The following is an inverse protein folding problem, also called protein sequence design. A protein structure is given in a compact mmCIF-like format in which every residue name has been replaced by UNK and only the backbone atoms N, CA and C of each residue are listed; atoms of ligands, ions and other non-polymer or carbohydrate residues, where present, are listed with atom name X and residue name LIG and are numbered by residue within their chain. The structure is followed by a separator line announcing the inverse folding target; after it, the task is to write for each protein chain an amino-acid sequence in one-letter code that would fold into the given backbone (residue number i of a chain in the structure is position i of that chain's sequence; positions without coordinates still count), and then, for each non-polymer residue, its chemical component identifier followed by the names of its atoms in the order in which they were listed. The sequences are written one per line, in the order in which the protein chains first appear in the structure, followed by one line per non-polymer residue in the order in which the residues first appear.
data_IF_261486978124
#
_entry.id   IF_261486978124
#
_cell.length_a   1.000
_cell.length_b   1.000
_cell.length_c   1.000
_cell.angle_alpha   90.00
_cell.angle_beta   90.00
_cell.angle_gamma   90.00
#
_symmetry.space_group_name_H-M   'P 1'
#
loop_
_entity.id
_entity.type
_entity.pdbx_description
1 polymer ?
#
# COMPACT_ATOMS: atom_id res chain seq x y z
N UNK A 1 57.66 21.14 -12.23
CA UNK A 1 59.21 20.25 -11.67
C UNK A 1 59.06 19.57 -10.34
N UNK A 2 58.50 18.03 -10.60
CA UNK A 2 59.57 17.19 -10.23
C UNK A 2 59.50 17.61 -8.83
N UNK A 3 59.58 16.12 -8.43
CA UNK A 3 60.05 15.13 -7.97
C UNK A 3 59.40 14.09 -6.79
N UNK A 4 58.78 13.34 -6.65
CA UNK A 4 59.27 11.89 -5.40
C UNK A 4 59.35 10.44 -5.87
N UNK A 5 60.34 9.92 -5.16
CA UNK A 5 61.25 8.68 -5.32
C UNK A 5 61.02 7.64 -5.94
N UNK A 6 61.28 6.64 -6.45
CA UNK A 6 60.66 4.96 -6.72
C UNK A 6 61.23 4.22 -5.50
N UNK A 7 60.86 3.13 -5.42
CA UNK A 7 61.29 1.97 -5.33
C UNK A 7 60.41 0.82 -5.69
N UNK A 8 60.70 0.47 -6.53
CA UNK A 8 61.21 -1.41 -7.29
C UNK A 8 60.20 -2.48 -6.96
N UNK A 9 59.72 -3.58 -7.71
CA UNK A 9 60.07 -4.09 -8.13
C UNK A 9 59.97 -5.94 -7.57
N UNK A 10 58.55 -7.00 -8.04
CA UNK A 10 59.34 -7.96 -8.73
C UNK A 10 58.36 -8.16 -9.15
N UNK A 11 59.03 -9.36 -10.33
CA UNK A 11 57.75 -9.83 -11.10
C UNK A 11 57.98 -11.38 -10.96
N UNK A 12 56.61 -12.32 -11.57
CA UNK A 12 56.89 -13.72 -12.11
C UNK A 12 55.89 -14.10 -12.75
N UNK A 13 55.41 -14.59 -13.85
CA UNK A 13 54.39 -15.05 -14.94
C UNK A 13 54.60 -16.58 -14.46
N UNK A 14 53.84 -17.72 -14.37
CA UNK A 14 53.26 -19.11 -14.86
C UNK A 14 52.06 -19.08 -15.60
N UNK A 15 52.07 -19.97 -16.68
CA UNK A 15 50.41 -20.62 -17.17
C UNK A 15 50.72 -21.60 -16.44
N UNK A 16 49.14 -21.84 -16.21
CA UNK A 16 48.16 -22.70 -16.11
C UNK A 16 47.23 -23.62 -17.11
N UNK A 17 47.70 -24.89 -17.22
CA UNK A 17 46.67 -25.32 -18.45
C UNK A 17 45.71 -26.25 -17.58
N UNK A 18 45.04 -26.90 -18.45
CA UNK A 18 43.44 -27.57 -17.90
C UNK A 18 44.17 -29.23 -17.75
N UNK A 19 43.38 -29.65 -16.91
CA UNK A 19 43.19 -31.03 -16.94
C UNK A 19 41.87 -31.70 -16.47
N UNK A 20 41.01 -32.44 -17.16
CA UNK A 20 39.37 -32.66 -17.11
C UNK A 20 39.85 -34.45 -16.38
N UNK A 21 39.41 -34.64 -15.53
CA UNK A 21 39.06 -35.64 -14.64
C UNK A 21 38.00 -36.30 -14.98
N UNK A 22 37.38 -37.44 -15.05
CA UNK A 22 36.12 -38.80 -14.83
C UNK A 22 36.39 -38.80 -14.08
N UNK A 23 35.22 -39.03 -13.43
CA UNK A 23 35.00 -39.28 -11.64
C UNK A 23 33.88 -40.83 -11.95
N UNK A 24 34.39 -42.02 -12.00
CA UNK A 24 33.27 -43.02 -12.35
C UNK A 24 33.68 -42.72 -10.20
N UNK A 25 32.48 -43.37 -9.69
CA UNK A 25 31.74 -43.76 -8.31
C UNK A 25 31.23 -45.09 -8.73
N UNK A 26 31.24 -45.61 -7.52
CA UNK A 26 30.96 -47.29 -7.40
C UNK A 26 29.48 -47.22 -6.66
N UNK A 27 28.89 -48.75 -7.03
CA UNK A 27 27.84 -49.16 -6.76
C UNK A 27 28.02 -49.72 -5.29
N UNK A 28 27.28 -49.33 -4.54
CA UNK A 28 26.47 -49.50 -3.16
C UNK A 28 25.23 -50.23 -2.83
N UNK A 29 24.96 -51.64 -2.83
CA UNK A 29 23.53 -51.71 -2.34
C UNK A 29 23.45 -51.54 -1.00
N UNK A 30 22.35 -50.87 -0.97
CA UNK A 30 21.54 -50.80 0.49
C UNK A 30 20.18 -51.22 0.12
N UNK A 31 20.00 -52.08 0.98
CA UNK A 31 18.79 -53.23 0.77
C UNK A 31 17.53 -52.35 0.99
N UNK A 32 16.37 -51.57 -0.48
CA UNK A 32 15.06 -51.27 0.35
C UNK A 32 14.13 -51.94 1.10
N UNK A 33 14.17 -51.31 2.76
CA UNK A 33 12.92 -51.71 3.26
C UNK A 33 11.93 -50.94 2.67
N UNK A 34 10.82 -51.60 2.24
CA UNK A 34 9.62 -51.02 1.93
C UNK A 34 8.76 -50.33 2.92
N UNK A 35 8.51 -49.02 2.71
CA UNK A 35 7.73 -47.65 2.95
C UNK A 35 6.56 -48.36 3.16
N UNK A 36 6.05 -48.40 3.71
CA UNK A 36 4.30 -48.58 3.82
C UNK A 36 3.68 -47.35 2.80
N UNK A 37 3.06 -48.04 1.67
CA UNK A 37 2.73 -47.49 0.58
C UNK A 37 1.63 -46.39 1.44
N UNK A 38 2.11 -45.41 1.00
CA UNK A 38 1.08 -43.90 1.36
C UNK A 38 0.61 -43.67 -0.05
N UNK A 39 -0.73 -44.15 -0.45
CA UNK A 39 -1.59 -44.00 -1.48
C UNK A 39 -1.78 -43.15 -1.33
N UNK A 40 -0.89 -41.79 -1.98
CA UNK A 40 -1.20 -40.46 -2.38
C UNK A 40 -2.62 -40.63 -3.19
N UNK A 41 -3.32 -40.88 -2.72
CA UNK A 41 -4.26 -40.29 -3.13
C UNK A 41 -4.20 -39.01 -4.34
N UNK A 42 -4.28 -39.48 -5.91
CA UNK A 42 -4.01 -38.39 -6.91
C UNK A 42 -4.94 -37.74 -6.59
N UNK A 43 -4.77 -36.18 -6.08
CA UNK A 43 -5.68 -35.38 -6.44
C UNK A 43 -6.83 -35.30 -7.67
N UNK A 44 -8.04 -34.82 -7.21
CA UNK A 44 -8.79 -35.58 -8.18
C UNK A 44 -9.65 -33.96 -8.59
N UNK A 45 -9.52 -33.19 -8.03
CA UNK A 45 -9.91 -31.82 -8.34
C UNK A 45 -9.01 -30.33 -8.31
N UNK A 46 -9.64 -29.73 -9.05
CA UNK A 46 -9.02 -27.93 -8.48
C UNK A 46 -10.24 -26.96 -8.74
N UNK A 47 -10.03 -25.91 -7.95
CA UNK A 47 -10.56 -24.65 -8.21
C UNK A 47 -9.95 -23.71 -9.24
N UNK A 48 -11.00 -23.20 -9.98
CA UNK A 48 -10.95 -22.31 -10.81
C UNK A 48 -11.85 -21.01 -10.87
N UNK A 49 -11.52 -19.64 -11.57
CA UNK A 49 -12.19 -18.31 -11.24
C UNK A 49 -13.46 -18.97 -12.33
N UNK A 50 -14.86 -18.78 -11.75
CA UNK A 50 -15.85 -18.60 -12.45
C UNK A 50 -15.85 -17.84 -13.68
N UNK A 51 -15.01 -16.95 -13.72
CA UNK A 51 -14.90 -16.13 -14.72
C UNK A 51 -14.41 -16.25 -16.05
N UNK A 52 -13.64 -17.39 -15.67
CA UNK A 52 -12.39 -18.34 -16.36
C UNK A 52 -13.28 -19.05 -17.27
N UNK A 53 -14.49 -19.88 -17.16
CA UNK A 53 -15.54 -20.11 -17.92
C UNK A 53 -16.11 -20.07 -18.72
N UNK A 54 -16.83 -20.81 -20.11
CA UNK A 54 -18.15 -20.45 -20.31
C UNK A 54 -19.38 -20.45 -19.72
N UNK A 55 -20.97 -19.92 -20.05
CA UNK A 55 -21.36 -19.95 -19.13
C UNK A 55 -22.24 -21.30 -19.60
N UNK A 56 -21.96 -21.79 -20.68
CA UNK A 56 -22.70 -23.07 -20.42
C UNK A 56 -21.97 -23.94 -19.68
N UNK A 57 -21.09 -24.26 -18.92
CA UNK A 57 -19.83 -24.91 -18.14
C UNK A 57 -20.31 -24.73 -16.68
N UNK A 58 -21.31 -23.49 -16.83
CA UNK A 58 -21.71 -23.37 -15.54
C UNK A 58 -23.12 -23.29 -14.66
N UNK A 59 -24.32 -24.09 -15.87
CA UNK A 59 -25.02 -24.85 -15.88
C UNK A 59 -25.09 -25.59 -14.76
N UNK A 60 -26.30 -25.63 -14.04
CA UNK A 60 -26.53 -26.20 -12.94
C UNK A 60 -25.51 -26.28 -11.52
N UNK A 61 -24.75 -24.94 -11.92
CA UNK A 61 -24.13 -24.47 -10.53
C UNK A 61 -24.73 -23.00 -10.10
N UNK A 62 -25.54 -22.85 -10.73
CA UNK A 62 -26.17 -21.41 -11.00
C UNK A 62 -26.88 -20.66 -9.53
N UNK A 63 -26.96 -21.54 -8.43
CA UNK A 63 -28.28 -20.89 -7.17
C UNK A 63 -27.27 -21.52 -6.00
N UNK A 64 -25.97 -20.89 -5.97
CA UNK A 64 -25.38 -21.33 -4.20
C UNK A 64 -26.32 -20.77 -3.88
N UNK A 65 -26.01 -21.78 -2.25
CA UNK A 65 -26.66 -21.41 -1.18
C UNK A 65 -25.87 -20.86 -0.32
N UNK A 66 -26.12 -20.10 1.22
CA UNK A 66 -25.56 -19.46 2.33
C UNK A 66 -24.74 -21.20 2.45
N UNK A 67 -23.81 -20.74 3.40
CA UNK A 67 -22.81 -21.83 3.73
C UNK A 67 -23.77 -22.29 5.34
N UNK A 68 -24.98 -21.20 5.98
CA UNK A 68 -25.20 -21.85 7.42
C UNK A 68 -26.38 -22.09 6.88
N UNK A 69 -26.96 -22.62 5.37
CA UNK A 69 -28.32 -23.17 5.17
C UNK A 69 -27.73 -24.34 4.88
N UNK A 70 -26.57 -24.68 4.18
CA UNK A 70 -26.26 -25.82 3.49
C UNK A 70 -25.88 -26.81 4.80
N UNK A 71 -24.95 -26.25 5.52
CA UNK A 71 -24.48 -27.19 6.65
C UNK A 71 -25.84 -27.62 7.94
N UNK A 72 -26.74 -26.94 7.58
CA UNK A 72 -27.82 -27.49 8.66
C UNK A 72 -28.77 -28.61 8.03
N UNK A 73 -28.81 -28.24 6.79
CA UNK A 73 -29.53 -29.46 5.97
C UNK A 73 -29.12 -30.50 5.61
N UNK A 74 -27.31 -30.96 6.26
CA UNK A 74 -26.57 -31.61 5.67
C UNK A 74 -26.05 -32.45 7.38
N UNK A 75 -26.25 -32.22 8.58
CA UNK A 75 -26.23 -32.45 9.68
C UNK A 75 -27.46 -33.18 9.81
N UNK A 76 -27.20 -34.39 10.41
CA UNK A 76 -28.20 -35.24 10.74
C UNK A 76 -29.02 -35.26 12.40
N UNK A 77 -27.99 -35.06 13.54
CA UNK A 77 -28.84 -34.50 14.39
C UNK A 77 -28.77 -32.74 14.93
N UNK A 78 -29.72 -32.02 14.90
CA UNK A 78 -30.12 -30.80 15.17
C UNK A 78 -29.12 -30.24 16.50
N UNK A 79 -27.89 -29.33 16.20
CA UNK A 79 -27.70 -28.71 17.37
C UNK A 79 -27.72 -27.46 16.32
N UNK A 80 -28.69 -26.60 16.91
CA UNK A 80 -28.82 -25.42 16.96
C UNK A 80 -28.04 -24.08 17.47
N UNK A 81 -26.50 -23.82 16.61
CA UNK A 81 -26.14 -22.57 16.94
C UNK A 81 -26.47 -21.17 16.78
N UNK A 82 -26.96 -20.13 18.05
CA UNK A 82 -27.20 -19.14 17.67
C UNK A 82 -25.65 -18.48 18.16
N UNK A 83 -25.02 -17.96 16.96
CA UNK A 83 -23.67 -16.92 17.19
C UNK A 83 -23.97 -15.62 17.36
N UNK A 84 -24.47 -14.94 18.38
CA UNK A 84 -24.50 -13.14 18.38
C UNK A 84 -23.20 -13.07 17.42
N UNK A 85 -23.72 -12.59 16.49
CA UNK A 85 -22.84 -11.14 15.91
C UNK A 85 -21.91 -10.55 16.63
N UNK A 86 -20.90 -10.58 17.11
CA UNK A 86 -20.33 -8.95 17.76
C UNK A 86 -20.34 -7.54 16.75
N UNK A 87 -21.04 -6.89 17.26
CA UNK A 87 -20.99 -5.51 16.24
C UNK A 87 -19.15 -5.01 15.73
N UNK A 88 -18.99 -4.86 14.54
CA UNK A 88 -18.11 -4.56 14.36
C UNK A 88 -17.58 -3.09 14.73
N UNK A 89 -16.63 -2.96 15.90
CA UNK A 89 -16.25 -1.43 16.27
C UNK A 89 -16.66 -0.24 15.16
N UNK A 90 -17.10 1.25 15.74
CA UNK A 90 -17.86 2.05 14.88
C UNK A 90 -16.57 2.51 13.93
N UNK A 91 -15.58 2.54 14.28
CA UNK A 91 -14.58 2.90 13.40
C UNK A 91 -14.62 2.15 11.69
N UNK A 92 -14.50 0.86 12.32
CA UNK A 92 -14.69 -0.33 11.11
C UNK A 92 -15.93 -0.61 10.57
N UNK A 93 -17.00 0.01 11.01
CA UNK A 93 -18.51 0.08 10.31
C UNK A 93 -18.36 0.99 9.19
N UNK A 94 -17.64 2.36 9.95
CA UNK A 94 -17.74 3.25 8.83
C UNK A 94 -17.02 3.23 7.73
N UNK A 95 -15.35 2.85 7.98
CA UNK A 95 -14.71 2.39 6.63
C UNK A 95 -14.99 1.46 5.96
N UNK A 96 -15.78 0.17 6.16
CA UNK A 96 -16.54 -0.36 5.50
C UNK A 96 -17.19 0.10 4.73
N UNK A 97 -17.89 0.54 5.35
CA UNK A 97 -19.65 1.67 4.53
C UNK A 97 -18.71 2.79 3.33
N UNK A 98 -17.81 3.75 3.25
CA UNK A 98 -16.99 4.01 2.51
C UNK A 98 -16.44 3.43 1.77
N UNK A 99 -15.83 2.35 2.05
CA UNK A 99 -15.23 1.21 0.82
C UNK A 99 -16.45 0.61 -0.07
N UNK A 100 -17.35 0.35 0.49
CA UNK A 100 -18.49 -0.12 -1.02
C UNK A 100 -18.74 0.97 -1.62
N UNK A 101 -18.42 2.27 -1.57
CA UNK A 101 -18.72 3.26 -2.51
C UNK A 101 -17.47 3.65 -3.66
N UNK A 102 -16.68 2.51 -3.47
CA UNK A 102 -15.40 3.19 -4.23
C UNK A 102 -14.95 1.22 -4.26
N UNK A 103 -15.81 0.30 -5.23
CA UNK A 103 -15.93 -0.94 -5.27
C UNK A 103 -14.94 -1.30 -6.48
N UNK A 104 -14.32 -0.54 -7.05
CA UNK A 104 -13.71 -0.59 -8.38
C UNK A 104 -11.92 -0.89 -7.95
N UNK A 105 -11.91 0.63 -6.80
CA UNK A 105 -10.74 0.03 -6.56
C UNK A 105 -10.32 -0.63 -5.57
N UNK A 106 -11.44 -0.90 -4.12
CA UNK A 106 -11.40 -1.61 -3.60
C UNK A 106 -11.06 -3.63 -3.93
N UNK A 107 -11.77 -3.50 -5.22
CA UNK A 107 -11.80 -5.24 -5.77
C UNK A 107 -9.71 -5.32 -5.81
N UNK A 108 -8.80 -4.17 -6.42
CA UNK A 108 -7.31 -4.86 -6.69
C UNK A 108 -7.23 -5.19 -5.51
N UNK A 109 -5.69 -5.35 -6.16
CA UNK A 109 -4.94 -6.03 -4.78
C UNK A 109 -4.41 -4.88 -3.88
N UNK A 110 -4.19 -3.93 -4.36
CA UNK A 110 -3.70 -2.66 -3.27
C UNK A 110 -5.26 -1.98 -2.58
N UNK A 111 -6.35 -2.47 -2.61
CA UNK A 111 -7.14 -2.25 -2.23
C UNK A 111 -7.86 -0.51 -2.58
N UNK A 112 -8.81 0.02 -1.85
CA UNK A 112 -8.83 1.14 -1.64
C UNK A 112 -8.01 2.36 -0.41
N UNK A 113 -6.96 3.04 -0.85
CA UNK A 113 -6.28 3.61 -0.05
C UNK A 113 -7.13 4.72 0.52
N UNK A 114 -8.13 4.97 1.54
CA UNK A 114 -8.86 6.67 1.94
C UNK A 114 -7.84 7.71 2.15
N UNK A 115 -7.08 7.59 3.37
CA UNK A 115 -6.05 8.32 3.81
C UNK A 115 -4.36 7.73 4.34
N UNK A 116 -3.60 8.45 4.56
CA UNK A 116 -2.39 7.58 5.45
C UNK A 116 -3.08 6.54 6.58
N UNK A 117 -4.04 6.77 7.26
CA UNK A 117 -4.11 6.33 7.80
C UNK A 117 -5.26 5.05 7.86
N UNK A 118 -6.14 5.05 6.62
CA UNK A 118 -7.03 3.99 6.69
C UNK A 118 -6.84 3.67 5.59
N UNK A 119 -6.94 1.84 5.04
CA UNK A 119 -7.20 1.67 3.75
C UNK A 119 -8.34 0.19 3.94
N UNK A 120 -8.73 0.04 2.67
CA UNK A 120 -9.63 -1.14 2.69
C UNK A 120 -9.82 -2.00 1.47
N UNK A 121 -9.40 -3.27 1.38
CA UNK A 121 -9.99 -3.96 0.15
C UNK A 121 -11.52 -4.81 0.41
N UNK A 122 -12.26 -5.05 -0.15
CA UNK A 122 -13.19 -5.81 -0.78
C UNK A 122 -13.19 -6.69 -2.07
N UNK A 123 -13.00 -7.65 -1.95
CA UNK A 123 -12.82 -8.44 -3.07
C UNK A 123 -13.61 -9.95 -3.24
N UNK A 124 -14.79 -9.87 -3.78
CA UNK A 124 -15.56 -11.45 -4.23
C UNK A 124 -14.56 -12.28 -4.77
N UNK A 125 -14.52 -13.30 -4.24
CA UNK A 125 -14.81 -14.75 -4.87
C UNK A 125 -15.30 -15.73 -5.68
N UNK A 126 -15.53 -15.87 -6.73
CA UNK A 126 -16.53 -17.04 -7.13
C UNK A 126 -15.47 -18.30 -7.75
N UNK A 127 -15.55 -19.71 -7.30
CA UNK A 127 -14.74 -20.39 -7.59
C UNK A 127 -15.54 -21.51 -7.81
N UNK A 128 -15.18 -22.60 -8.92
CA UNK A 128 -15.54 -23.58 -9.15
C UNK A 128 -14.76 -24.70 -9.25
N UNK A 129 -14.88 -25.57 -8.11
CA UNK A 129 -14.11 -26.90 -8.22
C UNK A 129 -14.76 -27.85 -9.00
N UNK A 130 -13.56 -28.22 -9.90
CA UNK A 130 -13.94 -29.33 -11.35
C UNK A 130 -12.52 -30.47 -10.71
N UNK A 131 -12.78 -31.40 -11.83
CA UNK A 131 -12.19 -32.53 -11.63
C UNK A 131 -10.77 -32.03 -12.61
N UNK A 132 -9.69 -32.60 -12.20
CA UNK A 132 -8.10 -32.04 -12.58
C UNK A 132 -8.28 -32.31 -13.88
N UNK A 133 -9.23 -32.65 -14.53
CA UNK A 133 -8.97 -32.84 -16.36
C UNK A 133 -10.09 -31.40 -16.82
N UNK A 134 -10.46 -30.85 -15.95
CA UNK A 134 -12.02 -29.84 -16.40
C UNK A 134 -12.52 -30.36 -17.19
N UNK A 135 -13.25 -31.90 -16.93
CA UNK A 135 -14.31 -32.08 -17.93
C UNK A 135 -15.74 -31.84 -16.73
N UNK A 136 -15.23 -31.72 -15.67
CA UNK A 136 -16.75 -32.21 -14.91
C UNK A 136 -16.80 -31.03 -13.28
N UNK A 137 -17.27 -30.36 -13.51
CA UNK A 137 -17.79 -29.61 -12.18
C UNK A 137 -18.70 -30.03 -11.14
N UNK A 138 -17.24 -30.30 -10.01
CA UNK A 138 -17.94 -30.84 -8.29
C UNK A 138 -18.71 -29.67 -7.46
N UNK A 139 -18.55 -28.64 -7.61
CA UNK A 139 -19.13 -27.54 -7.13
C UNK A 139 -18.76 -25.99 -6.99
N UNK A 140 -19.37 -24.96 -6.66
CA UNK A 140 -19.66 -23.73 -6.43
C UNK A 140 -19.25 -23.07 -5.18
N UNK A 141 -18.53 -22.03 -5.14
CA UNK A 141 -17.50 -21.75 -3.95
C UNK A 141 -17.52 -20.09 -4.21
N UNK A 142 -18.57 -19.10 -3.12
CA UNK A 142 -18.64 -17.88 -3.56
C UNK A 142 -18.55 -17.21 -1.93
N UNK A 143 -17.90 -16.12 -2.25
CA UNK A 143 -17.44 -15.36 -0.84
C UNK A 143 -16.92 -14.33 -0.90
N UNK A 144 -17.08 -13.38 0.50
CA UNK A 144 -16.26 -12.25 -0.08
C UNK A 144 -15.21 -12.54 1.20
N UNK A 145 -14.19 -11.90 0.12
CA UNK A 145 -12.72 -11.16 1.26
C UNK A 145 -12.77 -9.64 1.40
N UNK A 146 -12.50 -9.57 2.54
CA UNK A 146 -11.59 -8.08 3.28
C UNK A 146 -10.52 -8.32 3.91
N UNK A 147 -10.16 -6.99 3.58
CA UNK A 147 -9.03 -6.43 5.04
C UNK A 147 -9.37 -4.90 5.13
N UNK A 148 -9.45 -4.52 6.40
CA UNK A 148 -9.48 -2.96 6.73
C UNK A 148 -8.00 -2.96 6.97
N UNK A 149 -7.33 -2.01 6.93
CA UNK A 149 -6.21 -1.64 7.00
C UNK A 149 -6.00 0.16 8.20
N UNK A 150 -5.82 0.19 9.04
CA UNK A 150 -5.47 0.69 10.04
C UNK A 150 -3.98 1.33 10.63
N UNK A 151 -3.61 2.57 10.37
CA UNK A 151 -2.27 2.64 10.47
C UNK A 151 -2.02 4.30 11.47
N UNK A 152 -1.33 4.42 12.04
CA UNK A 152 -1.43 5.33 13.44
C UNK A 152 -0.05 6.60 13.46
N UNK A 153 -1.02 8.03 13.62
CA UNK A 153 -0.03 9.11 14.01
C UNK A 153 0.17 8.58 15.89
N UNK A 154 1.47 8.72 15.90
CA UNK A 154 1.31 8.29 17.35
C UNK A 154 2.23 7.33 17.77
N UNK A 155 2.08 6.08 16.92
CA UNK A 155 2.55 4.46 17.19
C UNK A 155 3.31 3.89 15.76
N UNK A 156 4.04 3.29 16.04
CA UNK A 156 4.78 2.38 15.29
C UNK A 156 4.14 1.29 14.94
N UNK A 157 3.15 1.36 14.13
CA UNK A 157 2.07 0.30 14.12
C UNK A 157 1.09 0.13 13.17
N UNK A 158 0.86 -0.91 12.52
CA UNK A 158 -0.44 -1.07 11.80
C UNK A 158 -1.08 -2.12 11.64
N UNK A 159 -2.31 -2.08 11.68
CA UNK A 159 -3.80 -3.06 12.40
C UNK A 159 -3.98 -3.60 10.61
N UNK A 160 -4.34 -4.93 10.44
CA UNK A 160 -5.24 -5.37 10.03
C UNK A 160 -6.12 -6.56 10.05
N UNK A 161 -7.67 -5.92 10.10
CA UNK A 161 -8.68 -6.22 9.96
C UNK A 161 -9.35 -7.02 8.74
N UNK A 162 -9.13 -8.66 9.04
CA UNK A 162 -9.02 -9.51 8.06
C UNK A 162 -10.41 -10.26 7.79
N UNK A 163 -10.36 -10.63 7.04
CA UNK A 163 -12.02 -11.74 7.08
C UNK A 163 -12.42 -12.75 5.81
N UNK A 164 -13.01 -13.15 6.15
CA UNK A 164 -13.77 -14.27 5.01
C UNK A 164 -15.69 -14.23 5.26
N UNK A 165 -16.46 -13.69 4.41
CA UNK A 165 -18.01 -12.95 4.87
C UNK A 165 -18.66 -13.93 3.64
N UNK A 166 -19.82 -13.96 4.04
CA UNK A 166 -20.80 -14.13 2.77
C UNK A 166 -21.00 -15.12 2.05
N UNK A 167 -20.49 -16.38 3.20
CA UNK A 167 -20.08 -17.68 2.05
C UNK A 167 -21.49 -17.88 1.66
N UNK A 168 -21.43 -18.62 0.63
CA UNK A 168 -22.09 -19.39 -0.26
C UNK A 168 -21.43 -20.78 -1.51
N UNK A 169 -22.30 -21.79 -1.01
CA UNK A 169 -21.77 -23.19 -1.63
C UNK A 169 -23.07 -23.92 -2.57
N UNK A 170 -22.38 -24.55 -3.79
CA UNK A 170 -23.15 -25.02 -4.52
C UNK A 170 -22.49 -27.01 -4.57
N UNK A 171 -22.33 -27.30 -3.71
CA UNK A 171 -21.42 -28.70 -3.88
C UNK A 171 -22.75 -30.04 -5.42
N UNK A 172 -21.92 -30.71 -6.03
CA UNK A 172 -22.52 -32.16 -6.26
C UNK A 172 -22.51 -32.59 -5.45
N UNK A 173 -23.82 -33.74 -5.29
CA UNK A 173 -24.03 -34.99 -4.23
C UNK A 173 -22.75 -35.70 -3.39
N UNK A 174 -21.77 -35.96 -4.81
CA UNK A 174 -20.94 -36.89 -4.27
C UNK A 174 -19.45 -35.70 -3.37
N UNK A 175 -19.86 -34.09 -3.11
CA UNK A 175 -18.96 -33.44 -2.94
C UNK A 175 -19.68 -32.75 -1.20
N UNK A 176 -18.79 -32.52 -0.13
CA UNK A 176 -18.58 -32.27 0.88
C UNK A 176 -18.38 -30.52 1.49
N UNK A 177 -19.28 -29.87 1.18
CA UNK A 177 -18.45 -28.44 1.19
C UNK A 177 -18.51 -28.40 2.48
N UNK A 178 -18.78 -29.06 3.65
CA UNK A 178 -18.44 -28.56 5.65
C UNK A 178 -16.87 -29.08 5.33
N UNK A 179 -16.75 -29.81 4.66
CA UNK A 179 -14.51 -30.01 4.41
C UNK A 179 -14.21 -29.56 3.50
N UNK A 180 -14.49 -28.09 3.02
CA UNK A 180 -14.00 -27.17 1.84
C UNK A 180 -13.09 -25.89 2.93
N UNK A 181 -12.35 -25.54 2.85
CA UNK A 181 -10.99 -24.75 3.48
C UNK A 181 -10.79 -23.46 2.87
N UNK A 182 -10.64 -22.39 3.54
CA UNK A 182 -10.43 -21.03 2.47
C UNK A 182 -9.00 -20.47 3.95
N UNK A 183 -7.99 -20.05 3.32
CA UNK A 183 -6.79 -19.51 4.14
C UNK A 183 -6.07 -17.95 3.96
N UNK A 184 -5.64 -17.39 4.99
CA UNK A 184 -5.60 -16.00 4.59
C UNK A 184 -4.43 -16.15 4.77
N UNK A 185 -2.64 -16.51 4.07
CA UNK A 185 -1.87 -16.19 4.62
C UNK A 185 -0.91 -14.91 4.01
N UNK A 186 -0.46 -14.08 5.35
CA UNK A 186 0.18 -12.76 5.27
C UNK A 186 1.55 -13.12 5.46
N UNK A 187 2.01 -12.28 5.25
CA UNK A 187 3.59 -12.07 5.05
C UNK A 187 4.25 -10.30 5.05
N UNK A 188 5.21 -10.17 5.61
CA UNK A 188 6.16 -8.79 4.89
C UNK A 188 7.19 -9.07 4.64
N UNK A 189 7.59 -7.81 4.12
CA UNK A 189 8.94 -7.80 2.92
C UNK A 189 9.48 -6.29 3.63
N UNK A 190 10.63 -5.85 3.89
CA UNK A 190 10.98 -4.56 4.39
C UNK A 190 12.00 -4.37 3.09
N UNK A 191 11.24 -3.38 2.52
CA UNK A 191 12.90 -2.28 1.73
C UNK A 191 13.53 -1.68 2.05
N UNK A 192 15.09 -2.46 2.53
CA UNK A 192 16.25 -2.12 3.05
C UNK A 192 16.45 -0.74 2.25
N UNK A 193 16.61 -1.05 1.25
CA UNK A 193 17.42 -0.02 0.12
C UNK A 193 16.55 1.54 0.14
N UNK A 194 15.12 1.45 0.68
CA UNK A 194 14.84 2.53 0.96
C UNK A 194 14.35 2.87 2.49
N UNK A 195 15.09 2.16 3.25
CA UNK A 195 14.52 2.43 4.88
C UNK A 195 16.03 3.28 5.67
N UNK A 196 15.89 3.22 6.48
CA UNK A 196 17.04 4.07 7.17
C UNK A 196 17.58 2.57 7.73
N UNK A 197 19.35 3.01 8.56
CA UNK A 197 19.65 1.82 8.76
C UNK A 197 19.20 1.02 9.95
N UNK A 198 19.54 -0.36 10.01
CA UNK A 198 19.33 -1.34 10.39
C UNK A 198 17.20 -1.44 10.51
N UNK A 199 16.65 -1.40 9.35
CA UNK A 199 15.10 -1.67 9.51
C UNK A 199 14.77 -2.73 10.39
N UNK A 200 13.37 -2.75 10.72
CA UNK A 200 13.19 -3.80 11.38
C UNK A 200 11.38 -3.73 11.46
N UNK A 201 11.01 -4.63 11.39
CA UNK A 201 9.13 -4.97 11.28
C UNK A 201 9.06 -6.49 12.18
N UNK A 202 8.29 -6.22 13.60
CA UNK A 202 7.90 -7.34 14.25
C UNK A 202 6.61 -7.66 14.04
N UNK A 203 5.96 -8.90 13.15
CA UNK A 203 4.86 -9.40 13.05
C UNK A 203 4.08 -9.99 13.97
N UNK A 204 2.84 -10.06 13.87
CA UNK A 204 2.25 -11.00 14.63
C UNK A 204 2.50 -12.51 14.86
N UNK A 205 1.88 -12.67 15.87
CA UNK A 205 2.40 -14.51 16.20
C UNK A 205 2.01 -15.42 15.21
N UNK A 206 0.91 -15.00 14.70
CA UNK A 206 0.04 -15.67 14.00
C UNK A 206 0.19 -15.11 12.34
N UNK A 207 0.44 -15.03 11.30
CA UNK A 207 0.48 -14.68 10.25
C UNK A 207 -0.53 -15.25 8.83
N UNK A 208 -0.68 -16.51 9.30
CA UNK A 208 -1.50 -17.44 8.72
C UNK A 208 -2.73 -17.92 9.16
N UNK A 209 -4.04 -17.83 8.71
CA UNK A 209 -5.01 -18.66 9.42
C UNK A 209 -5.99 -19.15 7.97
N UNK A 210 -5.93 -20.58 8.24
CA UNK A 210 -6.77 -21.49 7.62
C UNK A 210 -7.41 -22.39 8.25
N UNK A 211 -8.96 -22.30 7.53
CA UNK A 211 -9.94 -23.20 8.50
C UNK A 211 -10.85 -23.38 7.24
N UNK A 212 -11.88 -24.47 8.04
CA UNK A 212 -13.20 -24.67 7.32
C UNK A 212 -14.27 -23.89 7.50
N UNK A 213 -15.19 -23.77 5.86
CA UNK A 213 -16.38 -23.33 5.76
C UNK A 213 -16.92 -22.54 7.00
N UNK A 214 -17.33 -24.10 8.02
CA UNK A 214 -18.05 -23.18 9.08
C UNK A 214 -17.25 -22.47 9.95
N UNK A 215 -16.03 -22.74 10.36
CA UNK A 215 -15.14 -21.87 11.26
C UNK A 215 -15.39 -20.19 10.73
N UNK A 216 -15.06 -19.90 9.31
CA UNK A 216 -14.94 -18.78 9.04
C UNK A 216 -16.22 -18.06 8.97
N UNK A 217 -17.60 -19.03 8.68
CA UNK A 217 -19.32 -18.53 8.72
C UNK A 217 -19.56 -17.96 10.17
N UNK A 218 -18.83 -18.83 11.48
CA UNK A 218 -19.09 -18.47 12.98
C UNK A 218 -18.34 -17.60 13.69
N UNK A 219 -16.99 -17.31 12.83
CA UNK A 219 -15.95 -16.44 13.45
C UNK A 219 -15.45 -15.87 12.33
N UNK A 220 -15.82 -14.84 11.05
CA UNK A 220 -15.33 -14.24 10.03
C UNK A 220 -13.74 -13.49 10.05
N UNK A 221 -13.47 -12.56 11.70
CA UNK A 221 -12.73 -11.82 11.59
C UNK A 221 -11.56 -12.39 12.41
N UNK A 222 -10.59 -11.93 11.91
CA UNK A 222 -9.20 -11.88 12.89
C UNK A 222 -8.45 -10.81 12.86
N UNK A 223 -7.38 -10.47 13.27
CA UNK A 223 -6.55 -9.40 13.28
C UNK A 223 -5.19 -9.49 13.26
N UNK A 224 -4.06 -8.51 12.87
CA UNK A 224 -2.97 -8.73 12.46
C UNK A 224 -2.28 -7.52 12.54
N UNK A 225 -1.52 -7.52 13.91
CA UNK A 225 -0.49 -6.33 14.38
C UNK A 225 0.72 -6.25 13.77
N UNK A 226 1.53 -5.44 13.10
CA UNK A 226 2.82 -5.35 12.68
C UNK A 226 3.03 -4.15 13.39
N UNK A 227 4.46 -4.13 14.07
CA UNK A 227 4.92 -3.20 14.43
C UNK A 227 6.59 -2.85 14.11
N UNK A 228 7.21 -1.74 14.17
CA UNK A 228 8.36 -1.44 14.20
C UNK A 228 9.16 -0.62 15.41
N UNK A 229 9.96 -1.50 15.79
CA UNK A 229 10.68 -0.95 17.18
C UNK A 229 11.33 0.66 16.91
N UNK A 230 11.69 1.36 17.61
CA UNK A 230 12.58 2.67 17.67
C UNK A 230 13.92 2.45 18.84
N UNK A 231 14.57 3.47 18.28
CA UNK A 231 15.81 3.43 19.19
C UNK A 231 15.81 4.88 20.17
N UNK A 232 14.72 5.30 20.11
CA UNK A 232 14.61 6.87 20.77
C UNK A 232 14.54 7.70 20.19
N UNK A 233 15.01 9.31 19.92
CA UNK A 233 14.73 10.51 19.33
C UNK A 233 16.13 10.47 18.71
N UNK A 234 16.15 9.84 17.46
CA UNK A 234 17.17 10.29 16.33
C UNK A 234 17.43 11.73 15.68
N UNK A 235 15.89 12.03 15.73
CA UNK A 235 15.61 12.86 14.37
C UNK A 235 15.93 14.00 14.10
N UNK A 236 16.92 14.95 15.39
CA UNK A 236 17.89 15.96 15.60
C UNK A 236 19.21 15.71 15.05
N UNK A 237 19.33 14.12 14.44
CA UNK A 237 21.04 14.17 14.11
C UNK A 237 20.52 13.32 12.44
N UNK A 238 19.35 13.70 12.32
CA UNK A 238 18.82 13.67 10.57
C UNK A 238 18.64 12.18 10.10
N UNK A 239 18.34 11.11 11.23
CA UNK A 239 17.59 10.04 11.10
C UNK A 239 16.50 9.92 11.61
N UNK A 240 15.23 9.73 10.89
CA UNK A 240 14.02 9.62 11.19
C UNK A 240 13.58 8.28 11.43
N UNK A 241 14.45 7.16 11.26
CA UNK A 241 14.16 5.47 11.31
C UNK A 241 13.09 5.12 10.85
N UNK A 242 13.14 5.57 9.34
CA UNK A 242 11.89 5.51 8.24
C UNK A 242 12.18 3.63 7.95
N UNK A 243 10.93 3.15 8.12
CA UNK A 243 11.10 1.70 7.55
C UNK A 243 9.74 1.49 6.50
N UNK A 244 10.39 1.11 5.32
CA UNK A 244 9.17 0.93 4.53
C UNK A 244 9.07 -0.83 4.26
N UNK A 245 8.38 -1.08 4.54
CA UNK A 245 7.76 -2.67 4.68
C UNK A 245 6.50 -2.78 3.49
N UNK A 246 6.13 -3.78 3.03
CA UNK A 246 5.26 -3.98 1.82
C UNK A 246 4.44 -5.64 3.17
N UNK A 247 3.34 -5.32 3.49
CA UNK A 247 2.38 -6.36 3.85
C UNK A 247 1.72 -7.06 2.15
N UNK A 248 1.91 -8.33 2.30
CA UNK A 248 0.86 -9.12 1.61
C UNK A 248 0.64 -10.56 1.78
N UNK A 249 -0.75 -10.68 1.70
CA UNK A 249 -1.58 -11.81 1.45
C UNK A 249 -1.80 -12.61 0.58
N UNK A 250 -1.31 -13.88 0.71
CA UNK A 250 -2.00 -15.17 -0.13
C UNK A 250 -3.20 -15.11 0.03
N UNK A 251 -4.30 -15.96 -0.43
CA UNK A 251 -5.75 -16.50 -0.18
C UNK A 251 -5.38 -18.05 -1.16
N UNK A 252 -5.86 -18.93 -0.13
CA UNK A 252 -5.73 -20.37 -0.53
C UNK A 252 -7.05 -21.38 -0.42
N UNK A 253 -7.64 -21.70 -1.24
CA UNK A 253 -9.18 -22.63 -1.01
C UNK A 253 -8.78 -23.91 -1.47
N UNK A 254 -9.07 -25.19 -0.92
CA UNK A 254 -8.91 -26.27 -0.84
C UNK A 254 -9.94 -27.06 -0.53
N UNK A 255 -10.39 -28.41 -1.19
CA UNK A 255 -11.18 -29.63 -0.42
C UNK A 255 -10.15 -30.84 -0.11
N UNK A 256 -10.68 -31.79 0.12
CA UNK A 256 -10.27 -32.85 0.38
C UNK A 256 -9.24 -33.65 -0.67
N UNK A 257 -10.06 -33.66 -1.87
CA UNK A 257 -10.17 -34.49 -3.07
C UNK A 257 -9.59 -33.73 -4.17
N UNK A 258 -8.86 -31.88 -3.50
CA UNK A 258 -8.59 -31.15 -4.68
C UNK A 258 -7.25 -30.61 -4.21
N UNK A 259 -6.71 -30.01 -5.69
CA UNK A 259 -5.51 -29.11 -5.29
C UNK A 259 -6.02 -27.72 -4.70
N UNK A 260 -5.09 -27.50 -3.58
CA UNK A 260 -5.59 -25.70 -3.32
C UNK A 260 -5.19 -25.01 -4.90
N UNK A 261 -6.19 -23.99 -4.27
CA UNK A 261 -6.13 -22.89 -5.32
C UNK A 261 -5.93 -21.91 -4.66
N UNK A 262 -4.47 -21.25 -5.42
CA UNK A 262 -4.15 -19.98 -4.72
C UNK A 262 -4.18 -19.25 -5.34
N UNK A 263 -4.79 -18.03 -5.20
CA UNK A 263 -5.24 -16.70 -5.76
C UNK A 263 -4.83 -15.96 -6.57
N UNK A 264 -4.07 -16.51 -7.17
CA UNK A 264 -3.05 -15.36 -7.61
C UNK A 264 -1.75 -14.68 -6.89
N UNK A 265 -0.53 -15.22 -6.47
CA UNK A 265 0.04 -14.60 -5.48
C UNK A 265 0.14 -13.34 -5.43
N UNK A 266 -0.15 -12.69 -3.98
CA UNK A 266 -0.46 -11.02 -3.92
C UNK A 266 -1.82 -10.83 -3.60
N UNK A 267 -2.89 -12.25 -3.36
CA UNK A 267 -4.26 -11.55 -3.57
C UNK A 267 -4.43 -9.93 -2.69
N UNK A 268 -3.42 -10.03 -1.61
CA UNK A 268 -3.39 -8.68 -1.09
C UNK A 268 -2.28 -7.97 -1.06
N UNK A 269 -2.02 -6.53 -1.18
CA UNK A 269 -0.61 -5.84 -0.96
C UNK A 269 -1.27 -4.29 -0.09
N UNK A 270 0.14 -3.97 0.89
CA UNK A 270 -0.45 -2.67 1.17
C UNK A 270 1.32 -2.20 1.58
N UNK A 271 1.36 -0.91 1.38
CA UNK A 271 3.08 -0.55 1.43
C UNK A 271 3.07 0.27 2.80
N UNK A 272 3.77 0.18 3.99
CA UNK A 272 3.53 1.06 4.49
C UNK A 272 4.97 1.92 5.01
N UNK A 273 5.10 2.79 5.53
CA UNK A 273 6.07 3.92 6.18
C UNK A 273 6.02 3.82 7.53
N UNK A 274 7.09 2.73 8.44
CA UNK A 274 7.26 3.20 9.89
C UNK A 274 8.17 4.80 10.27
N UNK A 275 7.86 5.62 10.85
CA UNK A 275 8.82 6.57 11.04
C UNK A 275 9.32 6.89 12.69
N UNK A 276 9.99 8.10 12.93
CA UNK A 276 10.09 8.49 14.06
C UNK A 276 11.03 9.73 13.87
N UNK A 277 9.98 10.68 13.09
CA UNK A 277 10.80 11.66 12.23
C UNK A 277 10.34 13.15 12.86
N UNK A 278 9.97 12.81 14.69
CA UNK A 278 9.89 14.36 15.17
C UNK A 278 8.13 14.82 15.15
N UNK A 279 8.27 16.23 15.82
CA UNK A 279 7.16 16.88 15.66
C UNK A 279 6.79 17.84 14.42
N UNK A 280 7.82 17.71 12.94
CA UNK A 280 7.73 18.36 12.40
C UNK A 280 7.02 17.64 11.21
N UNK A 281 6.41 16.19 11.67
CA UNK A 281 5.39 15.07 10.97
C UNK A 281 4.52 15.10 11.70
N UNK A 282 4.01 15.79 12.68
CA UNK A 282 2.82 15.81 13.69
C UNK A 282 3.45 14.92 15.07
N UNK A 283 2.77 13.90 15.58
CA UNK A 283 3.25 13.30 16.69
C UNK A 283 4.50 12.88 16.40
N UNK A 284 5.84 12.40 17.55
CA UNK A 284 6.92 11.85 17.12
C UNK A 284 7.30 11.06 16.19
N UNK A 285 6.38 10.19 16.36
CA UNK A 285 6.52 8.59 15.91
C UNK A 285 5.25 8.24 15.28
N UNK A 286 5.21 7.48 13.99
CA UNK A 286 3.71 7.14 13.64
C UNK A 286 4.02 5.92 12.57
N UNK A 287 3.29 5.58 11.90
CA UNK A 287 2.92 4.66 10.75
C UNK A 287 2.03 5.53 9.83
N UNK A 288 2.02 5.17 8.65
CA UNK A 288 1.49 5.76 7.14
C UNK A 288 1.45 4.57 6.01
N UNK A 289 0.31 4.06 5.18
CA UNK A 289 -0.11 3.70 3.81
C UNK A 289 0.91 4.61 3.11
N UNK A 290 2.05 4.01 2.68
CA UNK A 290 2.82 5.15 1.41
C UNK A 290 2.93 5.66 0.29
N UNK A 291 1.38 4.74 -0.05
CA UNK A 291 0.86 4.90 -1.52
C UNK A 291 -0.09 6.14 -1.15
N UNK A 292 -1.12 6.36 -0.07
CA UNK A 292 -1.71 7.20 0.03
C UNK A 292 -1.42 8.36 -0.83
N UNK A 293 -1.90 8.77 -1.41
CA UNK A 293 -3.03 9.98 -2.70
C UNK A 293 -2.83 11.41 -1.59
N UNK A 294 -1.84 11.92 -0.80
CA UNK A 294 -1.98 13.40 -0.23
C UNK A 294 -2.45 14.80 -1.05
N UNK A 295 -3.65 15.26 -1.12
CA UNK A 295 -3.49 16.54 -1.14
C UNK A 295 -3.90 17.64 -0.70
N UNK A 296 -3.13 18.58 -0.53
CA UNK A 296 -3.27 20.06 -0.02
C UNK A 296 -4.60 20.17 -1.13
N UNK A 297 -5.94 20.88 -0.30
CA UNK A 297 -7.21 21.27 -0.78
C UNK A 297 -7.52 22.64 -0.58
N UNK A 298 -7.38 23.47 -1.27
CA UNK A 298 -8.24 25.36 -1.40
C UNK A 298 -9.27 24.99 -2.34
N UNK A 299 -10.05 26.28 -1.64
CA UNK A 299 -10.80 26.55 -2.99
C UNK A 299 -11.07 28.05 -3.20
N UNK A 300 -11.24 28.67 -4.03
CA UNK A 300 -11.46 29.55 -4.77
C UNK A 300 -12.18 30.42 -4.01
N UNK A 301 -13.50 30.39 -3.71
CA UNK A 301 -14.45 30.50 -3.12
C UNK A 301 -14.05 30.94 -1.15
N UNK A 302 -13.43 30.74 -0.75
CA UNK A 302 -13.03 30.33 0.70
C UNK A 302 -12.26 31.87 0.77
N UNK A 303 -12.43 32.88 0.98
CA UNK A 303 -12.33 34.07 1.69
C UNK A 303 -10.86 34.07 2.23
N UNK A 304 -10.60 33.43 3.22
CA UNK A 304 -9.41 32.70 3.96
C UNK A 304 -8.25 32.71 2.90
N UNK A 305 -8.59 32.19 1.62
CA UNK A 305 -7.24 31.63 0.65
C UNK A 305 -7.39 32.13 -0.73
N UNK A 306 -8.43 32.48 -1.05
CA UNK A 306 -9.13 32.85 -2.15
C UNK A 306 -8.10 33.00 -3.40
N UNK A 307 -7.20 34.21 -2.65
CA UNK A 307 -5.92 34.80 -3.80
C UNK A 307 -4.87 33.93 -3.86
N UNK A 308 -4.56 33.18 -2.87
CA UNK A 308 -3.47 32.10 -2.84
C UNK A 308 -4.21 31.08 -3.87
N UNK A 309 -5.45 30.57 -3.84
CA UNK A 309 -5.98 29.54 -4.23
C UNK A 309 -6.16 30.24 -5.79
N UNK A 310 -6.38 31.23 -6.25
CA UNK A 310 -6.42 31.73 -7.38
C UNK A 310 -5.11 31.89 -7.94
N UNK A 311 -4.12 31.98 -7.16
CA UNK A 311 -2.48 32.13 -7.69
C UNK A 311 -1.73 30.45 -8.24
N UNK A 312 -2.40 30.06 -7.45
CA UNK A 312 -2.02 28.13 -7.44
C UNK A 312 -2.83 27.78 -8.80
N UNK A 313 -4.43 28.00 -8.83
CA UNK A 313 -4.97 27.74 -10.14
C UNK A 313 -4.05 28.03 -11.28
N UNK A 314 -4.03 29.25 -11.41
CA UNK A 314 -3.41 30.22 -12.13
C UNK A 314 -1.76 28.98 -12.78
N UNK A 315 -0.97 28.87 -12.15
CA UNK A 315 -0.08 28.38 -12.21
C UNK A 315 -0.23 27.05 -12.68
N UNK A 316 -1.09 26.59 -12.02
CA UNK A 316 -1.39 24.84 -12.63
C UNK A 316 -2.28 24.68 -13.99
N UNK A 317 -2.92 25.93 -14.08
CA UNK A 317 -3.91 25.82 -15.58
C UNK A 317 -3.77 26.71 -16.48
N UNK A 318 -3.45 27.77 -16.75
CA UNK A 318 -3.01 29.28 -17.00
C UNK A 318 -1.49 29.52 -16.81
N UNK A 319 -0.60 28.63 -17.23
CA UNK A 319 0.92 28.96 -16.50
C UNK A 319 1.21 30.35 -17.70
N UNK A 320 0.81 30.69 -18.50
CA UNK A 320 0.79 31.68 -19.33
C UNK A 320 0.92 33.12 -18.91
N UNK A 321 -0.08 33.25 -17.57
CA UNK A 321 -0.81 34.41 -16.90
C UNK A 321 -0.04 34.46 -15.55
N UNK A 322 0.98 33.37 -15.51
CA UNK A 322 2.12 33.51 -14.31
C UNK A 322 3.43 34.53 -14.60
N UNK A 323 4.44 34.25 -13.59
CA UNK A 323 5.81 35.15 -13.40
C UNK A 323 6.52 34.07 -13.00
N UNK A 324 8.15 33.67 -13.16
CA UNK A 324 8.31 34.23 -14.48
C UNK A 324 7.43 33.41 -16.00
N UNK A 325 7.55 34.07 -16.80
CA UNK A 325 6.79 33.96 -18.26
C UNK A 325 7.30 33.78 -19.47
N UNK A 326 7.30 32.25 -19.84
CA UNK A 326 8.04 31.73 -20.94
C UNK A 326 6.76 31.03 -21.45
N UNK A 327 7.40 30.98 -22.98
CA UNK A 327 6.29 30.09 -24.07
C UNK A 327 6.66 28.40 -23.84
N UNK A 328 5.33 27.79 -23.39
CA UNK A 328 5.29 26.35 -23.11
C UNK A 328 5.14 26.34 -21.49
N UNK A 329 5.65 27.03 -20.99
CA UNK A 329 5.82 26.74 -18.93
C UNK A 329 4.43 25.63 -18.91
N UNK A 330 4.93 24.93 -17.68
CA UNK A 330 4.40 24.24 -17.06
C UNK A 330 4.61 24.04 -15.34
N UNK A 331 3.68 23.92 -14.59
CA UNK A 331 4.19 24.06 -13.15
C UNK A 331 3.22 22.67 -12.51
N UNK A 332 4.08 21.98 -11.83
CA UNK A 332 3.80 20.76 -11.26
C UNK A 332 2.93 20.98 -10.09
N UNK A 333 2.47 19.72 -9.86
CA UNK A 333 0.79 19.61 -8.83
C UNK A 333 -0.07 18.49 -8.91
N UNK A 334 -0.50 18.98 -9.97
CA UNK A 334 -1.98 18.10 -10.17
C UNK A 334 -1.44 16.46 -10.58
N UNK A 335 -0.76 16.84 -11.83
CA UNK A 335 -0.02 14.99 -12.47
C UNK A 335 1.09 14.90 -11.65
N UNK A 336 1.82 15.90 -11.99
CA UNK A 336 3.76 15.54 -11.25
C UNK A 336 3.36 15.73 -9.82
N UNK A 337 3.92 15.12 -8.76
CA UNK A 337 3.61 15.66 -7.13
C UNK A 337 4.48 16.58 -6.92
N UNK A 338 4.51 17.41 -5.73
CA UNK A 338 5.36 18.19 -4.97
C UNK A 338 5.92 17.12 -3.81
N UNK A 339 7.25 17.39 -3.40
CA UNK A 339 7.66 16.53 -2.44
C UNK A 339 8.20 17.71 -1.50
N UNK A 340 7.85 17.48 -0.24
CA UNK A 340 8.14 18.12 0.60
C UNK A 340 9.90 18.64 0.97
N UNK A 341 9.94 19.67 1.44
CA UNK A 341 11.65 19.86 1.69
C UNK A 341 11.30 20.40 3.15
N UNK A 342 12.19 19.93 3.68
CA UNK A 342 12.60 20.43 5.23
C UNK A 342 13.69 21.19 5.53
N UNK A 343 14.70 21.33 4.69
CA UNK A 343 15.93 21.53 4.70
C UNK A 343 15.74 23.38 4.44
N UNK A 344 16.15 24.08 5.83
CA UNK A 344 16.13 25.24 5.86
C UNK A 344 16.43 26.22 5.26
N UNK A 345 17.89 25.75 4.64
CA UNK A 345 18.94 26.44 3.67
C UNK A 345 18.37 26.68 2.18
N UNK A 346 17.88 25.23 2.09
CA UNK A 346 16.89 25.11 0.74
C UNK A 346 15.87 26.50 0.42
N UNK A 347 14.81 26.72 1.37
CA UNK A 347 13.73 26.36 1.83
C UNK A 347 13.73 28.06 1.46
N UNK A 348 15.12 28.62 2.75
CA UNK A 348 14.92 29.95 2.18
C UNK A 348 15.77 30.56 0.96
N UNK A 349 16.29 29.36 0.39
CA UNK A 349 17.10 29.81 -0.79
C UNK A 349 15.74 29.90 -2.23
N UNK A 350 14.60 29.14 -1.66
CA UNK A 350 13.61 29.32 -3.00
C UNK A 350 13.35 30.65 -2.10
N UNK A 351 12.29 30.95 -1.43
CA UNK A 351 11.82 32.26 -1.13
C UNK A 351 12.47 33.33 -1.50
N UNK A 352 13.75 33.32 -1.02
CA UNK A 352 14.74 34.36 -1.47
C UNK A 352 14.92 34.98 -3.49
N UNK A 353 14.56 33.61 -4.35
CA UNK A 353 14.87 33.66 -5.60
C UNK A 353 13.27 34.19 -5.69
N UNK A 354 12.11 33.68 -5.18
CA UNK A 354 10.96 34.14 -5.24
C UNK A 354 10.76 35.87 -5.42
N UNK A 355 11.11 35.93 -3.92
CA UNK A 355 10.89 37.50 -3.86
C UNK A 355 11.94 38.84 -5.07
N UNK A 356 12.98 37.55 -5.43
CA UNK A 356 13.94 38.35 -6.48
C UNK A 356 12.82 38.58 -7.98
N UNK A 357 11.94 37.54 -8.06
CA UNK A 357 11.11 37.62 -9.10
C UNK A 357 9.88 38.83 -9.26
N UNK A 358 9.74 38.83 -7.96
CA UNK A 358 8.46 39.57 -7.73
C UNK A 358 8.98 40.81 -7.88
N UNK A 359 10.11 41.41 -7.02
CA UNK A 359 10.20 42.56 -6.96
C UNK A 359 10.87 42.85 -8.31
N UNK A 360 11.65 42.55 -9.87
CA UNK A 360 11.44 42.05 -10.88
C UNK A 360 10.17 43.17 -11.81
N UNK A 361 9.31 41.93 -10.96
CA UNK A 361 7.87 41.96 -12.02
C UNK A 361 7.27 43.56 -11.15
N UNK A 362 7.26 43.62 -9.83
CA UNK A 362 6.35 44.66 -9.24
C UNK A 362 7.48 45.80 -8.53
N UNK A 363 8.54 45.32 -8.89
CA UNK A 363 9.18 46.68 -7.89
C UNK A 363 9.33 45.98 -5.92
N UNK A 364 9.84 47.26 -5.93
CA UNK A 364 9.92 46.93 -3.77
C UNK A 364 7.89 47.20 -3.46
N UNK A 365 7.25 46.55 -2.67
CA UNK A 365 6.18 46.25 -2.50
C UNK A 365 6.20 46.11 -0.74
N UNK A 366 7.29 46.94 0.35
CA UNK A 366 7.23 46.89 1.30
C UNK A 366 6.03 48.23 1.67
N UNK A 367 5.57 48.17 2.57
CA UNK A 367 4.53 48.91 2.97
C UNK A 367 3.05 48.72 2.55
N UNK A 368 2.82 47.83 1.05
CA UNK A 368 1.60 47.49 0.92
C UNK A 368 0.49 46.98 1.68
N UNK A 369 1.11 45.97 2.55
CA UNK A 369 0.56 44.77 2.83
C UNK A 369 0.19 43.88 2.35
N UNK A 370 0.64 43.68 0.91
CA UNK A 370 0.80 42.72 0.44
C UNK A 370 2.29 41.58 0.12
N UNK A 371 2.24 40.39 0.60
CA UNK A 371 2.89 39.44 0.22
C UNK A 371 3.42 38.46 -0.80
N UNK A 372 4.42 38.47 -1.42
CA UNK A 372 5.27 37.86 -2.34
C UNK A 372 4.62 35.85 -2.51
N UNK A 373 3.89 35.47 -2.61
CA UNK A 373 3.35 33.76 -2.41
C UNK A 373 3.84 33.61 -4.07
N UNK A 374 4.30 32.05 -3.63
CA UNK A 374 5.40 31.54 -4.64
C UNK A 374 4.78 29.67 -4.55
N UNK A 375 4.25 29.50 -6.20
CA UNK A 375 4.08 28.30 -6.01
C UNK A 375 4.96 27.29 -7.42
N UNK A 376 5.63 26.07 -6.82
CA UNK A 376 5.46 25.51 -6.19
C UNK A 376 5.98 25.70 -4.96
N UNK A 377 5.56 25.63 -3.50
CA UNK A 377 5.92 26.72 -2.63
C UNK A 377 7.71 26.49 -2.35
N UNK A 378 7.98 27.63 -1.53
CA UNK A 378 9.61 27.46 -1.22
C UNK A 378 9.66 26.05 0.10
N UNK A 379 8.70 25.60 0.82
CA UNK A 379 9.02 24.05 1.33
C UNK A 379 8.64 22.60 0.17
N UNK A 380 8.86 22.95 -0.89
CA UNK A 380 8.86 21.66 -1.90
C UNK A 380 10.06 21.71 -2.81
N UNK A 381 10.99 20.37 -3.34
CA UNK A 381 11.95 20.18 -3.72
C UNK A 381 11.69 20.91 -5.20
N UNK A 382 10.37 21.07 -6.10
CA UNK A 382 10.11 21.96 -7.00
C UNK A 382 10.08 23.44 -7.14
N UNK A 383 10.40 23.88 -5.66
CA UNK A 383 10.78 25.22 -5.25
C UNK A 383 11.60 26.20 -6.46
N UNK A 384 11.55 27.26 -6.33
CA UNK A 384 12.24 28.10 -7.61
C UNK A 384 13.75 28.08 -7.45
N UNK A 385 14.12 27.39 -6.65
CA UNK A 385 15.72 27.29 -7.34
C UNK A 385 16.22 26.25 -7.88
N UNK A 386 14.75 25.33 -8.08
CA UNK A 386 15.19 23.78 -8.66
C UNK A 386 15.63 24.16 -9.96
N UNK A 387 15.83 25.11 -10.92
CA UNK A 387 16.41 25.65 -12.27
C UNK A 387 15.77 25.31 -13.58
N UNK A 388 14.85 25.19 -13.39
CA UNK A 388 13.49 24.48 -14.64
C UNK A 388 12.35 25.87 -14.85
N UNK A 389 13.08 26.55 -14.03
CA UNK A 389 11.79 27.88 -14.18
C UNK A 389 10.09 27.75 -13.86
N UNK A 390 9.86 26.29 -13.83
CA UNK A 390 8.44 25.94 -13.86
C UNK A 390 8.25 26.64 -12.16
N UNK A 391 7.74 27.85 -11.99
CA UNK A 391 7.54 28.43 -10.94
C UNK A 391 6.92 29.50 -11.48
N UNK A 392 6.30 29.38 -9.89
CA UNK A 392 4.92 31.10 -10.24
C UNK A 392 5.13 32.07 -9.21
N UNK A 393 5.57 33.55 -9.27
CA UNK A 393 4.93 34.98 -7.90
C UNK A 393 4.11 35.53 -8.33
N UNK A 394 3.38 35.75 -7.17
CA UNK A 394 2.44 37.11 -7.56
C UNK A 394 2.36 37.77 -6.02
N UNK A 395 1.94 38.86 -6.15
CA UNK A 395 1.89 39.37 -4.93
C UNK A 395 0.08 39.36 -4.66
N UNK A 396 0.10 38.81 -3.15
CA UNK A 396 -1.69 38.86 -2.49
C UNK A 396 -1.31 39.20 -1.42
N UNK A 397 -2.82 39.65 -0.81
CA UNK A 397 -3.32 39.76 0.76
C UNK A 397 -2.05 39.34 1.34
N UNK A 398 -1.08 39.94 2.35
CA UNK A 398 -0.48 39.61 3.74
C UNK A 398 -1.07 38.16 4.52
N UNK A 399 -2.52 38.40 4.77
CA UNK A 399 -3.22 37.40 5.84
C UNK A 399 -3.64 36.27 4.74
N UNK A 400 -4.23 36.43 3.61
CA UNK A 400 -4.35 35.31 2.79
C UNK A 400 -3.26 34.59 2.45
N UNK A 401 -2.25 35.02 2.32
CA UNK A 401 -0.39 34.45 2.03
C UNK A 401 -0.48 33.82 3.46
N UNK A 402 -0.61 33.94 4.49
CA UNK A 402 -0.04 33.43 5.61
C UNK A 402 -1.40 32.76 6.22
N UNK A 403 -2.64 32.73 5.57
CA UNK A 403 -3.35 31.33 5.85
C UNK A 403 -3.09 30.23 4.60
N UNK A 404 -2.51 30.83 4.20
CA UNK A 404 -2.55 29.59 2.48
C UNK A 404 -1.27 28.62 3.31
N UNK A 405 -0.43 29.71 3.80
CA UNK A 405 0.72 28.70 4.54
C UNK A 405 0.69 28.05 5.56
N UNK A 406 -0.38 27.93 6.50
CA UNK A 406 -0.64 27.72 7.73
C UNK A 406 -1.88 26.43 7.34
N UNK A 407 -2.80 26.20 6.14
CA UNK A 407 -2.93 24.81 5.36
C UNK A 407 -2.25 24.10 4.97
N UNK A 408 -1.09 24.87 4.31
CA UNK A 408 0.12 23.67 4.05
C UNK A 408 0.66 22.86 5.05
N UNK A 409 0.53 23.80 6.31
CA UNK A 409 1.81 22.88 7.44
C UNK A 409 0.52 22.52 8.04
N UNK A 410 -0.56 22.46 7.98
CA UNK A 410 -1.71 21.33 8.76
C UNK A 410 -1.82 20.32 7.98
N UNK A 411 -1.86 20.73 6.56
CA UNK A 411 -1.35 19.15 5.65
C UNK A 411 -0.45 18.51 5.56
N UNK A 412 0.82 18.77 5.57
CA UNK A 412 2.16 18.02 6.27
C UNK A 412 2.24 17.95 7.33
N UNK A 413 1.17 18.01 9.04
CA UNK A 413 1.72 17.07 10.09
C UNK A 413 0.34 15.96 9.90
N UNK A 414 -0.45 16.49 9.54
CA UNK A 414 -2.43 15.54 9.70
C UNK A 414 -1.92 14.19 8.78
N UNK A 415 -1.01 14.46 7.42
CA UNK A 415 -0.84 13.40 7.13
C UNK A 415 0.44 13.00 7.10
N UNK A 416 1.31 13.48 8.03
CA UNK A 416 2.71 12.75 8.35
C UNK A 416 3.45 13.11 7.44
N UNK A 417 3.70 14.07 6.17
CA UNK A 417 3.98 13.85 5.41
C UNK A 417 5.54 14.18 5.39
N UNK A 418 6.76 12.91 5.45
CA UNK A 418 7.95 13.80 5.66
C UNK A 418 8.64 14.12 4.69
N UNK A 419 10.32 14.72 4.70
CA UNK A 419 11.03 15.22 3.40
C UNK A 419 11.00 14.32 2.40
N UNK A 420 10.81 14.93 1.30
CA UNK A 420 10.80 13.54 0.16
C UNK A 420 9.28 13.06 -0.34
N UNK A 421 8.48 12.99 0.69
CA UNK A 421 7.27 12.37 0.49
C UNK A 421 6.62 13.02 -0.63
N UNK A 422 5.85 12.50 -1.22
CA UNK A 422 4.77 13.79 -2.45
C UNK A 422 3.56 13.61 -2.07
N UNK A 423 3.27 14.90 -2.37
CA UNK A 423 1.69 15.51 -2.49
C UNK A 423 1.16 16.49 -3.51
N UNK A 424 -0.05 16.38 -3.66
CA UNK A 424 -0.95 17.44 -4.82
C UNK A 424 -1.81 18.39 -4.63
N UNK A 425 -1.81 19.36 -5.30
CA UNK A 425 -2.70 20.53 -4.63
C UNK A 425 -3.94 20.23 -6.12
N UNK A 426 -4.98 20.42 -4.95
CA UNK A 426 -5.97 20.56 -5.50
C UNK A 426 -6.54 21.37 -5.42
N UNK A 427 -7.38 22.49 -6.46
CA UNK A 427 -8.05 23.91 -6.08
C UNK A 427 -9.58 23.42 -6.73
N UNK A 428 -10.36 23.83 -5.56
CA UNK A 428 -11.72 23.74 -6.16
C UNK A 428 -12.59 25.21 -6.34
N UNK A 429 -13.60 25.34 -6.55
CA UNK A 429 -14.41 26.36 -6.90
C UNK A 429 -15.30 26.81 -5.55
#
# INVERSE_FOLDING_TARGET
MTLRTACIRFARATATTAILTLLTSATTTAAHAASPTDVSASKAGVFVDAASLPADQLRGLDRPVPYVEYARSHDVDGVTRQTAAVADPPDQKDLRKQCAKQAAKARTATGWIKSRFESCQKRPYDLILRDVKGTTNLGRLWFDQWVLGFAYDGSRRVDYVASIENIRVQPIPTEDAKKWRIGQHFRHNINASSSDPDPKVNAPETEARDGLLGMWDSKPHWTLTYTSPDKGALFDKGNAQRVFSTVSMDLSVSSPNAAPFTGGGNAYTSSVRYDYAGKSAGKHKGTVFSKARVELVMSRKDKAVNESALHIYDALYRPERTFPSWPGKSVPGTKEPLHRLVDQAKIDNNRKNSIRECEKVWGNYSGSGLQCDEYPFASTKEGSTKGDNRFSVRLIDGPDNRRGGERLLQMYTLNRVLDGDPFYMKITN
#
